data_IF_699323872663
#
_entry.id   IF_699323872663
#
_cell.length_a   1.000
_cell.length_b   1.000
_cell.length_c   1.000
_cell.angle_alpha   90.00
_cell.angle_beta   90.00
_cell.angle_gamma   90.00
#
_symmetry.space_group_name_H-M   'P 1'
#
loop_
_entity.id
_entity.type
_entity.pdbx_description
1 polymer ?
#
# COMPACT_ATOMS: atom_id res chain seq x y z
N UNK A 1 3.55 24.57 16.83
CA UNK A 1 2.90 22.94 16.93
C UNK A 1 1.73 22.78 17.16
N UNK A 2 0.56 22.25 16.44
CA UNK A 2 -0.62 22.21 16.87
C UNK A 2 -0.84 21.54 18.27
N UNK A 3 -1.63 21.69 18.83
CA UNK A 3 -1.85 21.03 20.40
C UNK A 3 -3.14 20.20 19.97
N UNK A 4 -3.19 19.71 19.17
CA UNK A 4 -4.56 18.64 19.05
C UNK A 4 -4.08 16.80 18.67
N UNK A 5 -4.62 16.49 19.50
CA UNK A 5 -4.02 15.35 19.58
C UNK A 5 -4.80 14.44 18.01
N UNK A 6 -4.52 12.96 17.63
CA UNK A 6 -4.88 12.54 16.57
C UNK A 6 -5.14 11.04 16.35
N UNK A 7 -5.49 10.18 15.76
CA UNK A 7 -5.71 8.87 15.81
C UNK A 7 -4.20 8.68 14.84
N UNK A 8 -3.66 7.69 15.57
CA UNK A 8 -2.22 7.03 15.04
C UNK A 8 -2.99 5.25 14.52
N UNK A 9 -2.79 5.71 13.44
CA UNK A 9 -2.81 3.92 12.74
C UNK A 9 -1.51 3.71 12.69
N UNK A 10 -1.38 2.40 13.74
CA UNK A 10 -0.07 1.99 13.85
C UNK A 10 0.56 1.32 13.24
N UNK A 11 -0.37 -0.08 12.50
CA UNK A 11 0.04 -0.92 11.51
C UNK A 11 -0.57 -0.96 10.15
N UNK A 12 0.12 -0.49 8.73
CA UNK A 12 -0.89 -0.25 7.81
C UNK A 12 0.56 -1.07 6.61
N UNK A 13 -0.25 -1.42 5.43
CA UNK A 13 0.69 -1.85 4.51
C UNK A 13 0.21 -0.64 3.19
N UNK A 14 0.58 0.74 3.13
CA UNK A 14 0.35 1.41 2.05
C UNK A 14 0.83 1.03 0.96
N UNK A 15 2.15 0.36 0.81
CA UNK A 15 2.65 -0.01 -0.03
C UNK A 15 1.58 -0.87 -1.55
N UNK A 16 0.45 -1.61 -0.61
CA UNK A 16 -0.56 -2.36 -0.87
C UNK A 16 -2.13 -2.02 -0.95
N UNK A 17 -2.15 -0.82 -0.12
CA UNK A 17 -3.20 -0.21 -0.66
C UNK A 17 -4.24 0.35 -1.65
N UNK A 18 -5.16 0.33 -1.78
CA UNK A 18 -6.32 0.09 -2.89
C UNK A 18 -5.87 -0.97 -4.13
N UNK A 19 -5.74 -1.98 -3.78
CA UNK A 19 -5.11 -3.51 -4.37
C UNK A 19 -6.30 -4.40 -4.38
N UNK A 20 -7.14 -4.12 -4.09
CA UNK A 20 -8.25 -5.17 -3.81
C UNK A 20 -9.15 -5.00 -5.42
N UNK A 21 -8.68 -5.41 -6.33
CA UNK A 21 -9.17 -5.09 -7.58
C UNK A 21 -8.60 -6.16 -9.01
N UNK A 22 -9.37 -7.30 -9.50
CA UNK A 22 -8.62 -8.02 -10.45
C UNK A 22 -7.69 -7.42 -11.39
N UNK A 23 -7.56 -6.36 -11.83
CA UNK A 23 -6.48 -5.58 -12.71
C UNK A 23 -5.08 -5.76 -12.00
N UNK A 24 -4.87 -6.19 -10.67
CA UNK A 24 -3.55 -5.79 -9.52
C UNK A 24 -3.19 -7.24 -9.82
N UNK A 25 -3.72 -8.42 -10.23
CA UNK A 25 -3.65 -10.11 -10.40
C UNK A 25 -4.04 -10.90 -11.23
N UNK A 26 -3.42 -10.02 -12.57
CA UNK A 26 -3.35 -10.40 -14.11
C UNK A 26 -3.16 -11.82 -14.24
N UNK A 27 -2.31 -12.65 -13.40
CA UNK A 27 -2.08 -13.98 -13.43
C UNK A 27 -2.69 -14.83 -12.85
N UNK A 28 -3.44 -14.32 -11.83
CA UNK A 28 -4.17 -14.90 -11.04
C UNK A 28 -5.83 -15.48 -11.83
N UNK A 29 -6.19 -16.86 -12.45
CA UNK A 29 -7.73 -17.03 -12.99
C UNK A 29 -8.85 -17.10 -11.85
N UNK A 30 -8.74 -15.98 -10.25
CA UNK A 30 -9.59 -15.97 -9.60
C UNK A 30 -9.93 -14.22 -9.61
N UNK A 31 -11.37 -14.30 -9.27
CA UNK A 31 -11.86 -12.89 -8.98
C UNK A 31 -11.34 -12.83 -7.92
N UNK A 32 -10.87 -11.24 -7.39
CA UNK A 32 -10.39 -11.29 -6.00
C UNK A 32 -11.88 -11.53 -5.18
N UNK A 33 -12.49 -11.25 -5.45
CA UNK A 33 -13.84 -11.34 -4.63
C UNK A 33 -14.62 -12.62 -4.14
N UNK A 34 -14.23 -13.50 -5.00
CA UNK A 34 -14.16 -15.02 -4.88
C UNK A 34 -13.27 -15.44 -3.86
N UNK A 35 -11.99 -15.15 -3.93
CA UNK A 35 -10.83 -15.41 -3.09
C UNK A 35 -10.65 -14.91 -1.69
N UNK A 36 -11.62 -14.04 -1.25
CA UNK A 36 -11.33 -13.37 0.12
C UNK A 36 -11.61 -14.44 1.39
N UNK A 37 -11.47 -15.76 1.20
CA UNK A 37 -11.45 -16.76 1.95
C UNK A 37 -10.65 -17.48 2.03
N UNK A 38 -9.41 -17.55 1.21
CA UNK A 38 -8.13 -18.14 1.21
C UNK A 38 -7.71 -18.05 2.47
N UNK A 39 -6.43 -19.56 2.99
CA UNK A 39 -6.01 -19.67 3.79
C UNK A 39 -4.89 -18.24 3.75
N UNK A 40 -4.07 -17.92 5.05
CA UNK A 40 -3.06 -16.85 5.18
C UNK A 40 -1.83 -17.82 3.96
N UNK A 41 -1.89 -18.89 3.77
CA UNK A 41 -0.78 -19.37 3.28
C UNK A 41 -0.75 -18.72 1.33
N UNK A 42 -2.03 -19.07 0.95
CA UNK A 42 -2.45 -18.57 0.02
C UNK A 42 -2.65 -17.07 -0.29
N UNK A 43 -2.69 -16.40 0.65
CA UNK A 43 -2.58 -14.96 0.35
C UNK A 43 -1.19 -14.16 0.15
N UNK A 44 0.13 -15.22 1.15
CA UNK A 44 1.73 -14.67 0.79
C UNK A 44 1.56 -15.37 -0.43
N UNK A 45 1.57 -16.66 -1.30
CA UNK A 45 1.52 -16.37 -2.39
C UNK A 45 1.36 -15.71 -3.51
N UNK A 46 0.04 -14.83 -3.24
CA UNK A 46 -0.39 -13.90 -3.83
C UNK A 46 0.07 -12.26 -3.79
N UNK A 47 0.90 -12.53 -2.75
CA UNK A 47 2.31 -10.74 -2.95
C UNK A 47 2.87 -10.80 -4.23
N UNK A 48 3.63 -11.85 -4.67
CA UNK A 48 4.60 -12.51 -5.34
C UNK A 48 3.69 -11.58 -7.01
N UNK A 49 2.40 -11.90 -7.35
CA UNK A 49 1.46 -12.02 -8.26
C UNK A 49 1.51 -10.16 -8.28
N UNK A 50 0.69 -9.61 -6.97
CA UNK A 50 0.84 -8.23 -6.95
C UNK A 50 1.88 -7.53 -7.47
N UNK A 51 2.76 -7.91 -7.09
CA UNK A 51 4.94 -7.86 -7.20
C UNK A 51 4.56 -7.42 -8.78
N UNK A 52 4.54 -8.73 -9.50
CA UNK A 52 4.34 -8.78 -10.85
C UNK A 52 3.67 -7.66 -11.60
N UNK A 53 2.02 -7.16 -11.18
CA UNK A 53 1.00 -6.72 -11.65
C UNK A 53 1.36 -4.70 -11.49
N UNK A 54 0.75 -4.32 -11.57
CA UNK A 54 0.35 -2.84 -12.07
C UNK A 54 1.01 -2.18 -10.66
N UNK A 55 0.53 -2.78 -9.50
CA UNK A 55 0.92 -2.29 -8.13
C UNK A 55 2.45 -1.11 -7.94
N UNK A 56 2.94 -2.01 -8.85
CA UNK A 56 4.38 -1.63 -8.94
C UNK A 56 5.38 -0.93 -9.67
N UNK A 57 4.22 -0.23 -10.30
CA UNK A 57 3.94 0.69 -11.30
C UNK A 57 4.27 2.33 -10.59
N UNK A 58 5.49 3.29 -11.33
CA UNK A 58 4.99 3.95 -10.02
C UNK A 58 3.88 5.09 -10.25
N UNK A 59 3.39 5.48 -11.31
CA UNK A 59 2.15 6.15 -11.23
C UNK A 59 1.13 6.10 -10.68
N UNK A 60 0.94 4.75 -10.75
CA UNK A 60 0.24 3.83 -9.95
C UNK A 60 0.05 3.82 -8.28
N UNK A 61 1.23 3.74 -8.18
CA UNK A 61 1.95 3.12 -6.52
C UNK A 61 1.62 4.87 -5.51
N UNK A 62 1.85 6.01 -6.47
CA UNK A 62 1.94 7.52 -6.05
C UNK A 62 0.42 7.28 -6.23
N UNK A 63 -0.16 7.16 -6.49
CA UNK A 63 -1.74 7.40 -6.78
C UNK A 63 -2.59 6.82 -5.85
N UNK A 64 -2.28 5.53 -5.36
CA UNK A 64 -2.75 4.61 -4.36
C UNK A 64 -2.40 5.34 -3.01
N UNK A 65 -1.27 5.07 -2.83
CA UNK A 65 -1.16 5.66 -1.35
C UNK A 65 -1.09 7.35 -1.08
N UNK A 66 -1.36 7.97 -1.77
CA UNK A 66 -1.45 9.39 -1.84
C UNK A 66 -3.13 9.78 -1.53
N UNK A 67 -3.99 8.54 -2.11
CA UNK A 67 -5.66 8.87 -2.07
C UNK A 67 -5.33 8.15 -0.39
N UNK A 68 -5.11 6.92 -0.19
CA UNK A 68 -5.15 6.98 1.15
C UNK A 68 -4.33 7.39 2.68
N UNK A 69 -3.92 8.56 1.95
CA UNK A 69 -3.28 9.74 2.90
C UNK A 69 -4.03 10.56 3.01
N UNK A 70 -4.67 10.90 1.97
CA UNK A 70 -6.06 11.94 1.56
C UNK A 70 -7.20 11.66 3.12
N UNK A 71 -7.26 10.62 2.71
CA UNK A 71 -8.70 10.03 3.65
C UNK A 71 -8.43 9.67 5.27
N UNK A 72 -7.10 9.17 5.30
CA UNK A 72 -6.77 9.39 7.05
C UNK A 72 -6.59 10.62 7.20
N UNK A 73 -5.99 11.49 6.67
CA UNK A 73 -6.15 12.99 7.09
C UNK A 73 -7.70 13.30 7.19
N UNK A 74 -8.58 13.13 5.88
CA UNK A 74 -10.27 13.43 6.36
C UNK A 74 -10.87 12.56 7.60
N UNK A 75 -10.12 11.90 8.29
CA UNK A 75 -10.72 11.35 9.32
C UNK A 75 -9.83 11.79 10.68
N UNK A 76 -8.81 12.47 10.60
CA UNK A 76 -7.99 12.65 11.64
C UNK A 76 -6.60 12.05 12.08
N UNK A 77 -6.39 11.37 11.56
CA UNK A 77 -5.44 10.51 10.86
C UNK A 77 -4.34 11.38 11.35
N UNK A 78 -2.93 11.43 12.01
CA UNK A 78 -2.02 12.47 12.47
C UNK A 78 -0.87 11.65 12.71
N UNK A 79 -0.96 10.50 12.86
CA UNK A 79 0.41 9.67 12.49
C UNK A 79 0.21 8.18 11.36
N UNK A 80 0.80 7.82 11.13
CA UNK A 80 0.76 6.45 10.33
C UNK A 80 1.97 5.84 10.12
N UNK A 81 2.14 4.60 11.04
CA UNK A 81 3.29 3.47 10.60
C UNK A 81 2.75 2.46 9.45
N UNK A 82 3.86 2.86 9.04
CA UNK A 82 3.61 1.65 7.81
C UNK A 82 4.80 0.94 7.56
N UNK A 83 4.31 -0.67 7.21
CA UNK A 83 5.12 -1.57 6.28
C UNK A 83 5.60 -1.17 4.92
N UNK A 84 6.86 -1.59 4.31
CA UNK A 84 6.93 -1.50 2.77
C UNK A 84 7.61 -2.66 2.57
N UNK A 85 7.25 -3.56 1.59
CA UNK A 85 8.04 -4.66 1.18
C UNK A 85 9.48 -3.96 0.38
N UNK A 86 10.16 -5.40 0.67
CA UNK A 86 11.82 -5.29 0.26
C UNK A 86 11.98 -6.57 0.10
N UNK A 87 11.80 -6.80 -1.62
CA UNK A 87 12.01 -8.28 -1.73
C UNK A 87 13.02 -8.71 -2.75
N UNK A 88 13.49 -9.93 -2.68
CA UNK A 88 14.46 -10.28 -4.03
C UNK A 88 14.10 -10.67 -5.04
N UNK A 89 12.66 -9.82 -5.73
CA UNK A 89 12.18 -9.79 -7.18
C UNK A 89 12.43 -8.02 -7.59
N UNK A 90 11.30 -8.24 -8.78
CA UNK A 90 11.34 -7.29 -9.47
C UNK A 90 11.17 -5.38 -8.08
N UNK A 91 10.52 -5.59 -7.46
CA UNK A 91 10.24 -4.80 -6.34
C UNK A 91 11.51 -4.09 -5.18
N UNK A 92 12.47 -5.14 -5.23
CA UNK A 92 13.70 -4.54 -4.51
C UNK A 92 13.83 -3.71 -3.64
N UNK A 93 14.54 -2.48 -4.08
CA UNK A 93 13.75 -1.17 -2.25
C UNK A 93 13.08 -0.27 -3.09
N UNK A 94 12.56 -0.23 -4.42
CA UNK A 94 11.86 0.72 -4.99
C UNK A 94 10.66 1.28 -4.72
N UNK A 95 9.77 0.41 -3.85
CA UNK A 95 8.49 0.80 -2.81
C UNK A 95 9.34 1.78 -1.53
N UNK A 96 10.18 1.19 -1.38
CA UNK A 96 11.09 1.86 0.31
C UNK A 96 11.55 3.45 -0.19
N UNK A 97 11.58 3.29 -1.67
CA UNK A 97 12.59 4.78 -2.26
C UNK A 97 11.60 5.62 -2.05
N UNK A 98 10.16 5.04 -2.92
CA UNK A 98 9.20 5.61 -3.31
C UNK A 98 8.46 6.19 -2.10
N UNK A 99 8.07 5.45 -1.13
CA UNK A 99 7.48 5.87 0.25
C UNK A 99 8.50 6.70 0.83
N UNK A 100 9.53 6.85 0.82
CA UNK A 100 10.40 7.86 1.37
C UNK A 100 10.42 9.65 0.70
N UNK A 101 10.14 9.49 -0.68
CA UNK A 101 9.70 10.37 -1.84
C UNK A 101 8.73 10.92 -1.05
N UNK A 102 6.97 9.93 -0.52
CA UNK A 102 5.84 10.17 -0.32
C UNK A 102 5.96 11.29 1.14
N UNK A 103 6.82 10.60 1.83
CA UNK A 103 7.03 10.69 3.02
C UNK A 103 7.44 12.30 3.33
N UNK A 104 8.46 12.70 2.41
CA UNK A 104 9.29 13.97 1.96
C UNK A 104 7.65 14.66 1.47
N UNK A 105 7.28 14.70 0.83
CA UNK A 105 6.14 15.02 0.41
C UNK A 105 5.10 15.67 1.26
N UNK A 106 4.73 14.87 2.08
CA UNK A 106 3.97 14.83 3.58
C UNK A 106 4.10 15.49 4.58
N UNK A 107 5.81 16.13 4.59
CA UNK A 107 6.60 16.33 5.80
C UNK A 107 5.43 17.90 6.46
N UNK A 108 5.19 18.79 5.32
CA UNK A 108 4.69 19.20 6.10
C UNK A 108 2.67 19.79 6.25
N UNK A 109 2.34 18.64 5.86
CA UNK A 109 0.48 18.56 5.99
C UNK A 109 0.50 18.19 7.53
#
# INVERSE_FOLDING_TARGET
MRSGGGMLNAHLHLDRVETFDDRYMPGVGHRMAEDFHVSLKRKHSMIADLHAGPAFEREDFFQRVETALDDMVRVDTRRADTMVDVTPDRVGLTGLDWMQQIKAKWADR
#
